data_IF_930449543138
#
_entry.id   IF_930449543138
#
_cell.length_a   1.000
_cell.length_b   1.000
_cell.length_c   1.000
_cell.angle_alpha   90.00
_cell.angle_beta   90.00
_cell.angle_gamma   90.00
#
_symmetry.space_group_name_H-M   'P 1'
#
loop_
_entity.id
_entity.type
_entity.pdbx_description
1 polymer ?
#
# COMPACT_ATOMS: atom_id res chain seq x y z
N UNK A 1 -2.65 6.02 14.41
CA UNK A 1 -3.93 6.07 13.53
C UNK A 1 -4.34 6.16 12.93
N UNK A 2 -4.25 8.08 13.09
CA UNK A 2 -4.62 9.29 11.43
C UNK A 2 -3.80 9.01 10.89
N UNK A 3 -2.21 8.90 10.79
CA UNK A 3 -1.65 8.77 10.10
C UNK A 3 -1.42 8.14 9.04
N UNK A 4 -1.44 6.34 9.50
CA UNK A 4 -1.23 5.07 8.43
C UNK A 4 -2.28 4.80 7.87
N UNK A 5 -3.47 5.49 8.72
CA UNK A 5 -4.66 5.75 7.80
C UNK A 5 -5.28 6.57 6.69
N UNK A 6 -4.13 7.92 6.90
CA UNK A 6 -4.50 9.17 5.36
C UNK A 6 -3.12 8.30 4.61
N UNK A 7 -1.97 7.54 4.44
CA UNK A 7 -1.13 7.00 3.67
C UNK A 7 -2.17 6.10 3.13
N UNK A 8 -2.90 5.10 3.97
CA UNK A 8 -3.68 4.16 2.90
C UNK A 8 -4.83 4.71 2.73
N UNK A 9 -5.00 5.81 2.24
CA UNK A 9 -6.66 6.57 2.13
C UNK A 9 -5.87 6.95 0.39
N UNK A 10 -4.49 7.66 0.75
CA UNK A 10 -3.74 7.83 -0.60
C UNK A 10 -3.50 6.36 -1.76
N UNK A 11 -3.18 5.24 -0.87
CA UNK A 11 -3.01 4.53 -1.46
C UNK A 11 -4.29 3.88 -2.19
N UNK A 12 -5.26 3.47 -1.56
CA UNK A 12 -6.46 3.62 -2.07
C UNK A 12 -7.17 3.97 -3.23
N UNK A 13 -7.15 5.46 -3.16
CA UNK A 13 -7.15 6.68 -3.76
C UNK A 13 -6.28 6.95 -4.87
N UNK A 14 -5.22 6.19 -5.10
CA UNK A 14 -4.13 5.83 -6.17
C UNK A 14 -4.47 4.52 -6.97
N UNK A 15 -5.18 3.50 -6.45
CA UNK A 15 -5.67 2.31 -6.71
C UNK A 15 -7.01 2.44 -7.80
N UNK A 16 -7.82 3.45 -6.97
CA UNK A 16 -9.07 3.81 -7.83
C UNK A 16 -8.55 4.37 -8.97
N UNK A 17 -7.86 5.39 -8.83
CA UNK A 17 -7.60 6.07 -9.65
C UNK A 17 -6.53 5.61 -10.80
N UNK A 18 -5.86 4.38 -10.61
CA UNK A 18 -5.28 3.69 -11.95
C UNK A 18 -5.93 2.48 -11.91
N UNK A 19 -6.79 2.07 -11.39
CA UNK A 19 -8.53 1.38 -12.06
C UNK A 19 -9.50 1.96 -12.66
N UNK A 20 -10.26 3.36 -12.46
CA UNK A 20 -10.69 4.05 -12.92
C UNK A 20 -10.47 4.46 -14.27
N UNK A 21 -8.92 4.83 -14.94
CA UNK A 21 -8.63 5.15 -16.19
C UNK A 21 -8.55 4.47 -17.12
N UNK A 22 -9.21 2.78 -16.96
CA UNK A 22 -9.41 1.95 -17.54
C UNK A 22 -11.28 2.07 -18.25
N UNK A 23 -11.80 2.33 -17.57
CA UNK A 23 -13.41 2.78 -17.65
C UNK A 23 -14.14 2.61 -19.01
N UNK A 24 -14.04 1.15 -19.71
CA UNK A 24 -14.50 0.69 -20.83
C UNK A 24 -15.60 1.83 -21.57
N UNK A 25 -14.69 1.76 -22.39
CA UNK A 25 -16.14 3.02 -23.48
C UNK A 25 -17.47 2.07 -23.91
N UNK A 26 -18.30 2.81 -23.85
CA UNK A 26 -19.83 2.40 -24.20
C UNK A 26 -19.67 1.93 -25.73
N UNK A 27 -18.58 1.77 -26.59
CA UNK A 27 -18.52 1.32 -27.38
C UNK A 27 -18.08 -0.15 -27.64
N UNK A 28 -17.90 -0.62 -26.40
CA UNK A 28 -17.48 -2.09 -26.20
C UNK A 28 -16.41 -2.22 -26.47
N UNK A 29 -15.19 -1.35 -26.94
CA UNK A 29 -13.71 -1.16 -27.52
C UNK A 29 -13.00 -0.93 -26.32
N UNK A 30 -12.17 -1.35 -26.00
CA UNK A 30 -10.99 -1.50 -24.55
C UNK A 30 -9.63 0.03 -25.78
N UNK A 31 -9.49 1.02 -25.20
CA UNK A 31 -8.59 1.60 -25.47
C UNK A 31 -7.31 0.93 -25.66
N UNK A 32 -7.27 -0.18 -26.68
CA UNK A 32 -5.64 -0.72 -26.99
C UNK A 32 -4.74 0.64 -26.96
N UNK A 33 -3.31 0.06 -26.06
CA UNK A 33 -2.57 1.07 -25.78
C UNK A 33 -2.63 2.56 -25.32
N UNK A 34 -2.79 2.82 -24.06
CA UNK A 34 -2.05 4.05 -24.05
C UNK A 34 -0.48 3.47 -23.77
N UNK A 35 0.51 3.25 -24.02
CA UNK A 35 1.86 3.17 -23.53
C UNK A 35 2.13 4.05 -22.37
N UNK A 36 1.98 2.72 -21.08
CA UNK A 36 2.24 3.22 -19.75
C UNK A 36 4.09 3.70 -20.26
N UNK A 37 3.92 5.22 -20.19
CA UNK A 37 5.36 5.74 -20.38
C UNK A 37 6.15 4.92 -19.44
N UNK A 38 7.67 4.81 -19.94
CA UNK A 38 8.65 4.06 -19.15
C UNK A 38 8.88 4.88 -17.61
N UNK A 39 8.65 6.10 -17.65
CA UNK A 39 7.90 7.16 -16.25
C UNK A 39 6.76 7.01 -15.27
N UNK A 40 5.88 6.20 -15.50
CA UNK A 40 4.89 5.63 -15.40
C UNK A 40 4.44 4.32 -14.35
N UNK A 41 5.55 2.94 -15.04
CA UNK A 41 5.96 1.54 -15.04
C UNK A 41 6.92 2.21 -13.86
N UNK A 42 8.04 3.08 -13.71
CA UNK A 42 8.66 3.32 -12.55
C UNK A 42 7.97 4.14 -11.18
N UNK A 43 6.98 5.08 -11.31
CA UNK A 43 5.98 4.86 -10.61
C UNK A 43 4.96 3.96 -9.41
N UNK A 44 4.70 3.59 -10.69
CA UNK A 44 3.77 1.98 -10.40
C UNK A 44 5.07 1.26 -9.13
N UNK A 45 5.96 0.90 -9.80
CA UNK A 45 7.19 0.31 -8.81
C UNK A 45 7.02 0.91 -7.67
N UNK A 46 7.55 1.66 -8.19
CA UNK A 46 7.56 2.46 -6.17
C UNK A 46 6.85 2.50 -5.47
N UNK A 47 5.34 2.82 -5.99
CA UNK A 47 4.64 2.79 -5.20
C UNK A 47 4.02 1.35 -4.35
N UNK A 48 4.20 -0.11 -5.55
CA UNK A 48 4.25 -1.10 -5.07
C UNK A 48 5.23 -1.55 -4.01
N UNK A 49 6.35 -1.13 -3.68
CA UNK A 49 7.16 -1.08 -2.57
C UNK A 49 6.73 -0.68 -1.59
N UNK A 50 6.88 0.30 -1.72
CA UNK A 50 5.87 1.70 -0.51
C UNK A 50 4.61 1.09 -0.34
N UNK A 51 3.92 0.01 -0.97
CA UNK A 51 2.12 -0.55 -0.61
C UNK A 51 2.47 -2.19 0.15
N UNK A 52 3.90 -2.91 -0.37
CA UNK A 52 4.20 -3.78 0.25
C UNK A 52 5.14 -3.85 1.46
N UNK A 53 6.02 -2.86 1.91
CA UNK A 53 6.18 -2.72 3.15
C UNK A 53 5.72 -2.25 4.16
N UNK A 54 4.20 -1.21 3.62
CA UNK A 54 3.49 -1.50 4.80
C UNK A 54 2.37 -2.02 4.98
N UNK A 55 2.45 -3.42 4.26
CA UNK A 55 1.43 -4.52 4.65
C UNK A 55 2.90 -5.43 4.93
N UNK A 56 3.72 -5.53 4.76
CA UNK A 56 4.43 -6.12 5.51
C UNK A 56 4.52 -6.00 7.33
N UNK A 57 4.89 -4.91 7.81
CA UNK A 57 4.15 -4.80 9.03
C UNK A 57 3.34 -5.00 9.63
N UNK A 58 2.29 -4.92 9.07
CA UNK A 58 0.38 -5.49 9.68
C UNK A 58 0.41 -6.61 9.53
N UNK A 59 0.59 -7.20 8.49
CA UNK A 59 0.79 -8.77 8.23
C UNK A 59 2.00 -9.14 9.16
N UNK A 60 2.84 -9.38 9.51
CA UNK A 60 3.84 -9.75 10.59
C UNK A 60 3.10 -9.41 12.22
N UNK A 61 2.99 -7.94 12.30
CA UNK A 61 2.20 -7.81 13.62
C UNK A 61 1.17 -8.10 13.99
N UNK A 62 0.31 -8.74 12.86
CA UNK A 62 -1.03 -9.77 13.20
C UNK A 62 -0.66 -10.99 13.03
N UNK A 63 0.06 -11.64 12.93
CA UNK A 63 0.82 -13.25 12.84
C UNK A 63 1.22 -13.01 14.31
N UNK A 64 1.77 -12.30 14.73
CA UNK A 64 2.64 -12.31 16.04
C UNK A 64 1.67 -11.89 16.83
N UNK A 65 0.60 -11.24 17.07
CA UNK A 65 -0.33 -11.56 17.79
C UNK A 65 0.00 -10.13 18.75
N UNK A 66 0.96 -9.20 18.41
CA UNK A 66 1.16 -7.80 19.31
C UNK A 66 -0.07 -6.70 19.13
N UNK A 67 -0.84 -7.06 20.10
CA UNK A 67 -2.19 -6.49 20.72
C UNK A 67 -1.77 -4.72 20.52
N UNK A 68 -0.99 -4.43 20.82
CA UNK A 68 -0.56 -2.86 20.71
C UNK A 68 -0.58 -2.37 19.22
N UNK A 69 -0.38 -3.17 18.16
CA UNK A 69 -0.24 -2.85 16.90
C UNK A 69 -1.31 -2.18 16.70
N UNK A 70 -1.55 -0.75 16.23
CA UNK A 70 -2.53 0.12 15.98
C UNK A 70 -3.08 -0.60 14.00
N UNK A 71 -4.51 -1.27 14.20
CA UNK A 71 -5.00 -1.91 13.10
C UNK A 71 -5.79 -0.82 12.93
N UNK A 72 -5.81 -0.40 11.19
CA UNK A 72 -6.98 0.63 10.63
C UNK A 72 -8.21 -0.66 10.95
N UNK A 73 -9.10 0.35 11.10
CA UNK A 73 -10.62 -0.44 11.61
C UNK A 73 -11.02 -0.67 12.51
N UNK A 74 -9.82 -1.16 13.24
CA UNK A 74 -10.32 -1.47 14.84
C UNK A 74 -11.46 -0.75 15.79
N UNK A 75 -11.56 0.48 15.67
CA UNK A 75 -12.64 1.46 16.04
C UNK A 75 -13.72 1.80 15.05
N UNK A 76 -13.72 1.31 13.44
CA UNK A 76 -14.84 1.48 12.61
C UNK A 76 -16.31 0.49 12.89
N UNK A 77 -15.88 -0.48 12.59
CA UNK A 77 -16.62 -1.17 12.99
C UNK A 77 -17.31 -1.70 14.41
N UNK A 78 -17.44 -1.41 15.21
CA UNK A 78 -18.13 -1.29 16.20
C UNK A 78 -18.34 -2.27 16.90
N UNK A 79 -17.26 -3.08 17.42
CA UNK A 79 -17.27 -4.28 17.78
C UNK A 79 -17.44 -5.58 16.57
N UNK A 80 -16.30 -5.91 16.43
CA UNK A 80 -16.23 -7.29 15.75
C UNK A 80 -15.02 -8.01 15.77
N UNK A 81 -14.01 -8.17 14.82
CA UNK A 81 -12.99 -8.44 14.86
C UNK A 81 -11.14 -7.48 15.90
N UNK A 82 -10.99 -8.92 16.37
CA UNK A 82 -9.34 -8.53 16.84
C UNK A 82 -8.37 -7.78 15.92
N UNK A 83 -7.46 -6.82 16.55
CA UNK A 83 -6.66 -6.20 16.01
C UNK A 83 -5.97 -6.76 15.40
N UNK A 84 -5.33 -7.87 15.74
CA UNK A 84 -4.10 -9.26 15.34
C UNK A 84 -5.27 -9.43 13.60
N UNK A 85 -6.18 -10.39 13.50
CA UNK A 85 -6.82 -10.49 12.65
C UNK A 85 -7.31 -9.35 11.79
N UNK A 86 -7.76 -8.17 12.37
CA UNK A 86 -7.63 -7.24 11.18
C UNK A 86 -6.32 -6.60 10.93
N UNK A 87 -5.28 -6.43 11.38
CA UNK A 87 -3.80 -6.46 10.78
C UNK A 87 -3.48 -7.78 9.73
N UNK A 88 -3.63 -8.54 9.49
CA UNK A 88 -3.78 -9.73 8.52
C UNK A 88 -4.69 -9.41 7.39
N UNK A 89 -5.55 -8.74 7.93
CA UNK A 89 -6.73 -8.69 5.99
C UNK A 89 -6.14 -7.61 5.90
N UNK A 90 -5.77 -6.67 6.41
CA UNK A 90 -4.71 -5.30 5.57
C UNK A 90 -3.62 -5.71 5.41
N UNK A 91 -2.94 -6.41 5.95
CA UNK A 91 -1.82 -6.76 5.10
C UNK A 91 -1.93 -7.78 3.98
N UNK A 92 -2.92 -8.58 3.86
CA UNK A 92 -2.94 -9.21 2.76
C UNK A 92 -3.86 -7.93 1.27
N UNK A 93 -4.26 -7.32 2.14
CA UNK A 93 -4.85 -6.06 1.01
C UNK A 93 -3.62 -5.61 0.17
N UNK A 94 -3.02 -4.97 0.91
CA UNK A 94 -1.45 -4.61 0.54
C UNK A 94 -0.94 -5.36 -0.28
N UNK A 95 -0.48 -6.60 -0.06
CA UNK A 95 0.09 -7.80 -0.62
C UNK A 95 -0.31 -7.90 -2.42
N UNK A 96 -1.75 -7.59 -2.47
CA UNK A 96 -3.12 -8.00 -3.71
C UNK A 96 -2.66 -6.28 -4.35
N UNK A 97 -2.81 -5.40 -3.27
CA UNK A 97 -2.65 -3.97 -3.85
C UNK A 97 -1.23 -4.01 -4.36
N UNK A 98 0.00 -4.58 -4.27
CA UNK A 98 1.37 -4.00 -4.60
C UNK A 98 1.42 -5.28 -6.24
N UNK A 99 0.98 -6.42 -5.56
CA UNK A 99 0.52 -7.22 -7.30
C UNK A 99 0.50 -6.57 -8.60
N UNK A 100 -1.01 -6.01 -7.98
CA UNK A 100 -2.04 -5.45 -8.93
C UNK A 100 -1.18 -4.45 -10.00
N UNK A 101 -0.32 -3.26 -8.86
CA UNK A 101 0.48 -2.61 -9.69
C UNK A 101 1.76 -3.28 -10.36
N UNK A 102 2.56 -3.82 -9.59
CA UNK A 102 3.83 -4.62 -10.67
C UNK A 102 3.52 -5.06 -11.48
N UNK A 103 2.33 -6.04 -12.03
CA UNK A 103 1.58 -6.91 -13.11
C UNK A 103 1.24 -5.27 -14.31
N UNK A 104 1.50 -4.28 -13.27
CA UNK A 104 1.09 -3.68 -14.65
C UNK A 104 2.50 -2.64 -15.09
N UNK A 105 3.38 -3.53 -14.39
CA UNK A 105 4.66 -2.51 -14.95
C UNK A 105 5.85 -3.51 -15.94
N UNK A 106 4.87 -4.58 -16.40
CA UNK A 106 5.46 -5.49 -17.67
C UNK A 106 5.59 -4.83 -18.88
N UNK A 107 5.41 -3.65 -19.10
CA UNK A 107 5.04 -2.88 -20.41
C UNK A 107 6.73 -1.77 -19.66
N UNK A 108 7.18 -1.56 -19.32
CA UNK A 108 8.09 -0.95 -18.71
C UNK A 108 9.11 -2.08 -19.28
N UNK A 109 10.23 -1.32 -19.94
CA UNK A 109 11.69 -2.27 -20.58
C UNK A 109 12.51 -3.15 -19.72
N UNK A 110 12.44 -2.11 -18.79
CA UNK A 110 14.08 -1.85 -17.68
C UNK A 110 13.32 -2.54 -16.57
N UNK A 111 14.25 -3.93 -16.33
CA UNK A 111 13.41 -4.60 -15.06
C UNK A 111 14.30 -4.02 -14.24
N UNK A 112 15.84 -3.97 -13.95
CA UNK A 112 16.69 -3.47 -12.84
C UNK A 112 16.22 -1.93 -12.15
N UNK A 113 15.83 -1.26 -13.53
CA UNK A 113 14.92 0.14 -12.84
C UNK A 113 13.73 -0.45 -12.43
N UNK A 114 12.95 -0.90 -12.81
CA UNK A 114 11.65 -1.15 -12.12
C UNK A 114 12.05 -1.86 -10.59
N UNK A 115 12.76 -2.69 -10.61
CA UNK A 115 13.42 -3.52 -8.73
C UNK A 115 14.18 -1.76 -8.30
N UNK A 116 14.57 -1.10 -8.87
CA UNK A 116 15.29 -0.65 -7.93
C UNK A 116 14.12 0.67 -7.37
N UNK A 117 13.26 1.01 -8.30
CA UNK A 117 11.66 1.71 -7.98
C UNK A 117 11.39 1.27 -6.66
N UNK A 118 10.72 -0.06 -7.20
CA UNK A 118 10.48 -0.64 -5.93
C UNK A 118 11.44 -0.77 -4.23
N UNK A 119 12.38 -0.85 -4.52
CA UNK A 119 13.40 -0.94 -3.40
C UNK A 119 13.17 0.14 -2.99
N UNK A 120 13.44 1.40 -3.29
CA UNK A 120 13.08 2.98 -2.58
C UNK A 120 11.90 3.01 -2.42
N UNK A 121 10.90 2.83 -3.10
CA UNK A 121 9.45 2.92 -2.36
C UNK A 121 9.32 2.08 -1.17
N UNK A 122 9.51 0.43 -0.96
CA UNK A 122 9.36 0.07 0.28
C UNK A 122 10.26 0.72 1.52
N UNK A 123 11.62 1.31 0.87
CA UNK A 123 13.00 2.02 2.21
C UNK A 123 12.11 3.78 2.76
N UNK A 124 11.49 3.93 1.88
CA UNK A 124 10.90 5.32 1.72
C UNK A 124 9.67 4.57 3.04
N UNK A 125 9.05 4.20 2.51
CA UNK A 125 7.67 3.80 3.70
C UNK A 125 8.36 3.07 4.73
N UNK A 126 9.21 2.48 4.85
CA UNK A 126 10.18 1.62 5.93
C UNK A 126 10.76 2.99 7.16
N UNK A 127 11.54 4.09 6.37
CA UNK A 127 11.26 5.69 7.68
C UNK A 127 10.19 6.16 7.36
N UNK A 128 9.36 6.15 7.05
CA UNK A 128 8.43 6.85 6.91
C UNK A 128 7.40 6.15 8.16
N UNK A 129 7.04 4.84 8.09
CA UNK A 129 6.42 4.26 9.79
C UNK A 129 7.42 4.10 10.44
N UNK A 130 8.71 3.95 10.81
CA UNK A 130 9.65 4.07 11.87
C UNK A 130 9.42 5.59 12.41
N UNK A 131 8.90 6.82 11.76
CA UNK A 131 8.78 8.01 12.04
C UNK A 131 7.48 8.37 12.32
N UNK A 132 6.38 7.61 12.16
CA UNK A 132 5.72 7.35 12.37
C UNK A 132 5.46 6.98 13.54
N UNK A 133 5.73 5.77 14.16
CA UNK A 133 5.89 4.89 14.86
C UNK A 133 6.22 5.39 16.04
N UNK A 134 7.45 6.10 16.19
CA UNK A 134 8.19 6.77 16.86
C UNK A 134 7.73 7.79 17.42
N UNK A 135 7.19 8.99 16.83
CA UNK A 135 6.43 9.86 17.11
C UNK A 135 4.67 9.57 17.86
N UNK A 136 4.34 8.12 17.19
CA UNK A 136 3.13 7.91 18.12
C UNK A 136 3.53 7.50 19.49
N UNK A 137 4.91 6.88 19.99
CA UNK A 137 5.38 6.48 21.01
C UNK A 137 5.18 7.78 22.06
N UNK A 138 5.93 8.80 21.36
CA UNK A 138 6.46 9.50 21.94
C UNK A 138 5.58 10.38 22.68
N UNK A 139 4.32 10.53 22.14
CA UNK A 139 2.70 10.64 22.45
C UNK A 139 2.19 10.17 23.61
N UNK A 140 2.32 8.84 23.75
CA UNK A 140 1.57 8.05 24.73
C UNK A 140 2.57 7.64 26.25
N UNK A 141 3.99 8.35 26.16
CA UNK A 141 4.37 8.21 27.48
C UNK A 141 4.78 9.75 27.91
N UNK A 142 4.99 11.05 27.27
CA UNK A 142 4.47 12.11 27.24
C UNK A 142 3.11 11.72 28.34
N UNK A 143 3.58 12.72 30.00
CA UNK A 143 2.07 12.43 30.85
C UNK A 143 2.32 11.39 31.69
#
# INVERSE_FOLDING_TARGET
MFATSLASMAVIAFLIANVQKYKIKKDGKTSENVPISKIYGYILALAAGAVTSNGLFHFLHGILGYGEFPAPFAKVLGRGIPADISNILWGLFNFIAAFVLISRCKKSENKYIIALSFIIGATLMSFLLKFVFLLGYFKSHAF
#
